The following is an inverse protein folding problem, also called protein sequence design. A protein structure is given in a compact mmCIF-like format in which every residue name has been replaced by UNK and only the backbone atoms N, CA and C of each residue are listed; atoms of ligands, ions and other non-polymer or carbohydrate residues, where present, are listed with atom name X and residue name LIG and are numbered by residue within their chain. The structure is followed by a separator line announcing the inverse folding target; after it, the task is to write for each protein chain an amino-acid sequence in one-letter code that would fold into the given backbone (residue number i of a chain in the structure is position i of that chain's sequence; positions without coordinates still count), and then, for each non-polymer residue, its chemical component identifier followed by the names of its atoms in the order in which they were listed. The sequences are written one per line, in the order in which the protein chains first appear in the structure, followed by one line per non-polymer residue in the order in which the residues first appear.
data_IF_509664488198
#
_entry.id   IF_509664488198
#
_cell.length_a   1.000
_cell.length_b   1.000
_cell.length_c   1.000
_cell.angle_alpha   90.00
_cell.angle_beta   90.00
_cell.angle_gamma   90.00
#
_symmetry.space_group_name_H-M   'P 1'
#
loop_
_entity.id
_entity.type
_entity.pdbx_description
1 polymer ?
#
# COMPACT_ATOMS: atom_id res chain seq x y z
N UNK A 1 -45.42 -5.91 1.04
CA UNK A 1 -44.82 -4.76 0.22
C UNK A 1 -43.36 -5.32 -0.50
N UNK A 2 -43.07 -4.01 -1.32
CA UNK A 2 -41.82 -4.37 -1.47
C UNK A 2 -40.74 -3.00 -1.63
N UNK A 3 -39.41 -3.18 -1.30
CA UNK A 3 -38.50 -2.27 -1.46
C UNK A 3 -37.67 -2.41 -2.44
N UNK A 4 -37.41 -1.01 -2.98
CA UNK A 4 -36.21 -0.57 -4.48
C UNK A 4 -35.08 -1.32 -3.98
N UNK A 5 -34.25 -1.71 -5.05
CA UNK A 5 -33.01 -2.40 -5.27
C UNK A 5 -32.21 -1.24 -6.00
N UNK A 6 -32.04 0.07 -6.22
CA UNK A 6 -31.75 0.41 -7.23
C UNK A 6 -29.90 0.27 -7.43
N UNK A 7 -29.16 -0.23 -6.82
CA UNK A 7 -27.80 -0.55 -7.34
C UNK A 7 -27.20 -2.01 -7.48
N UNK A 8 -28.50 -2.84 -7.17
CA UNK A 8 -28.83 -4.54 -7.25
C UNK A 8 -27.76 -5.42 -6.61
N UNK A 9 -27.51 -4.90 -5.04
CA UNK A 9 -26.82 -5.50 -4.25
C UNK A 9 -27.27 -6.52 -3.73
N UNK A 10 -28.93 -7.27 -3.51
CA UNK A 10 -30.33 -7.21 -2.92
C UNK A 10 -30.80 -7.28 -1.77
N UNK A 11 -30.25 -5.84 -0.93
CA UNK A 11 -30.71 -5.10 0.01
C UNK A 11 -31.82 -3.96 -0.37
N UNK A 12 -32.71 -3.85 0.23
CA UNK A 12 -33.60 -2.73 -0.55
C UNK A 12 -34.05 -1.26 0.15
N UNK A 13 -33.89 -0.43 -0.34
CA UNK A 13 -34.39 1.16 0.72
C UNK A 13 -35.87 1.02 1.47
N UNK A 14 -35.24 1.30 2.75
CA UNK A 14 -36.69 1.07 3.71
C UNK A 14 -37.99 2.15 3.14
N UNK A 15 -37.09 3.17 2.13
CA UNK A 15 -38.16 4.56 2.61
C UNK A 15 -38.60 4.50 0.88
N UNK A 16 -38.12 3.26 -0.26
CA UNK A 16 -38.42 3.39 -1.32
C UNK A 16 -39.54 2.04 -1.68
N UNK A 17 -40.86 2.46 -1.16
CA UNK A 17 -41.58 1.30 -1.28
C UNK A 17 -42.87 0.99 -2.36
N UNK A 18 -43.34 -0.46 -2.68
CA UNK A 18 -43.98 -0.56 -3.62
C UNK A 18 -45.39 -1.96 -2.98
N UNK A 19 -46.41 -1.06 -3.11
CA UNK A 19 -47.18 -2.27 -2.76
C UNK A 19 -47.78 -3.19 -4.10
N UNK A 20 -47.48 -4.25 -4.22
CA UNK A 20 -47.94 -5.31 -5.32
C UNK A 20 -48.08 -6.90 -4.76
N UNK A 21 -49.16 -7.26 -5.82
CA UNK A 21 -49.40 -8.70 -5.67
C UNK A 21 -47.91 -9.86 -6.27
N UNK A 22 -47.15 -8.76 -7.38
CA UNK A 22 -46.17 -9.83 -7.55
C UNK A 22 -44.84 -8.89 -7.48
N UNK A 23 -43.52 -9.59 -7.24
CA UNK A 23 -42.50 -8.43 -7.53
C UNK A 23 -42.77 -7.68 -8.50
N UNK A 24 -42.43 -6.58 -8.38
CA UNK A 24 -42.07 -5.52 -9.56
C UNK A 24 -40.54 -5.72 -9.86
N UNK A 25 -40.20 -5.34 -10.65
CA UNK A 25 -38.86 -5.32 -12.00
C UNK A 25 -37.75 -3.85 -11.10
N UNK A 26 -36.60 -4.07 -10.21
CA UNK A 26 -35.52 -3.25 -9.24
C UNK A 26 -36.46 -3.49 -8.18
N UNK A 27 -37.14 -4.29 -7.43
CA UNK A 27 -37.80 -4.67 -6.11
C UNK A 27 -37.60 -5.56 -5.46
N UNK A 28 -37.56 -6.07 -4.11
CA UNK A 28 -36.94 -7.04 -3.06
C UNK A 28 -37.86 -7.23 -2.30
N UNK A 29 -37.79 -7.86 -1.01
CA UNK A 29 -38.68 -8.35 -0.02
C UNK A 29 -37.99 -7.62 1.24
N UNK A 30 -36.34 -7.85 1.34
CA UNK A 30 -35.29 -7.00 1.67
C UNK A 30 -35.66 -5.35 2.08
N UNK A 31 -35.28 -5.01 3.26
CA UNK A 31 -35.27 -3.18 3.66
C UNK A 31 -34.67 -2.93 4.52
N UNK A 32 -33.13 -3.64 4.75
CA UNK A 32 -32.34 -3.42 5.42
C UNK A 32 -31.03 -2.16 5.05
N UNK A 33 -31.09 -2.18 3.44
CA UNK A 33 -30.19 -1.09 2.73
C UNK A 33 -29.92 0.12 3.35
N UNK A 34 -28.98 0.57 3.72
CA UNK A 34 -28.44 1.91 4.41
C UNK A 34 -28.21 2.42 3.55
N UNK A 35 -27.78 2.74 2.20
CA UNK A 35 -27.29 3.42 1.22
C UNK A 35 -27.52 2.61 -0.73
N UNK A 36 -29.10 2.59 -0.90
CA UNK A 36 -29.67 2.44 -1.98
C UNK A 36 -28.83 2.56 -3.47
N UNK A 37 -27.71 3.60 -3.42
CA UNK A 37 -27.31 3.90 -4.52
C UNK A 37 -25.77 3.75 -4.37
N UNK A 38 -25.68 2.81 -3.53
CA UNK A 38 -24.07 2.11 -3.49
C UNK A 38 -23.85 0.75 -2.98
N UNK A 39 -23.89 -0.24 -3.81
CA UNK A 39 -24.17 -1.61 -4.01
C UNK A 39 -22.77 -2.57 -3.17
N UNK A 40 -21.60 -1.58 -2.38
CA UNK A 40 -20.76 -2.19 -1.56
C UNK A 40 -21.50 -1.59 -0.14
N UNK A 41 -22.68 -0.82 0.02
CA UNK A 41 -22.96 -0.47 1.30
C UNK A 41 -24.22 -1.12 2.06
N UNK A 42 -23.75 -2.48 2.49
CA UNK A 42 -25.61 -3.26 2.56
C UNK A 42 -24.79 -3.39 4.51
N UNK A 43 -25.97 -4.30 4.69
CA UNK A 43 -25.66 -5.00 5.83
C UNK A 43 -24.62 -6.27 5.94
N UNK A 44 -23.60 -6.23 6.39
CA UNK A 44 -22.83 -7.06 7.06
C UNK A 44 -21.85 -7.04 5.55
N UNK A 45 -21.28 -6.13 5.03
CA UNK A 45 -21.22 -5.86 3.91
C UNK A 45 -19.53 -5.60 4.18
N UNK A 46 -18.09 -6.35 3.80
CA UNK A 46 -16.62 -6.12 3.81
C UNK A 46 -16.65 -4.27 3.96
N UNK A 47 -16.04 -4.44 4.72
CA UNK A 47 -15.21 -2.45 5.12
C UNK A 47 -14.03 -2.80 3.79
N UNK A 48 -14.27 -1.82 2.95
CA UNK A 48 -13.08 -1.34 1.85
C UNK A 48 -12.25 0.06 2.12
N UNK A 49 -11.28 0.01 2.27
CA UNK A 49 -10.23 1.04 2.44
C UNK A 49 -10.84 1.84 1.28
N UNK A 50 -12.19 2.69 1.36
CA UNK A 50 -12.62 3.80 0.48
C UNK A 50 -13.07 5.12 1.33
N UNK A 51 -12.64 5.15 2.77
CA UNK A 51 -13.29 6.43 3.61
C UNK A 51 -14.80 6.40 3.50
N UNK A 52 -15.72 5.39 3.31
CA UNK A 52 -17.32 5.10 3.70
C UNK A 52 -17.13 3.80 4.51
N UNK A 53 -18.03 3.63 4.92
CA UNK A 53 -18.61 2.97 6.32
C UNK A 53 -19.81 2.07 5.01
N UNK A 54 -18.83 0.85 5.03
CA UNK A 54 -19.95 -0.14 3.89
C UNK A 54 -20.78 -1.31 5.11
N UNK A 55 -20.58 -1.36 5.92
CA UNK A 55 -21.19 -2.21 6.56
C UNK A 55 -22.64 -1.53 7.39
N UNK A 56 -23.82 -1.71 7.01
CA UNK A 56 -24.77 -1.18 7.76
C UNK A 56 -24.63 -0.93 8.92
N UNK A 57 -24.20 0.47 9.71
CA UNK A 57 -24.58 0.51 11.54
C UNK A 57 -23.61 0.52 11.69
N UNK A 58 -22.31 0.36 10.88
CA UNK A 58 -21.08 0.01 11.60
C UNK A 58 -20.14 1.63 11.88
N UNK A 59 -19.11 1.15 11.98
CA UNK A 59 -18.28 2.52 11.89
C UNK A 59 -16.76 2.76 11.05
N UNK A 60 -16.32 3.86 10.90
CA UNK A 60 -15.29 3.62 10.03
C UNK A 60 -14.21 3.44 10.32
N UNK A 61 -13.54 2.02 9.66
CA UNK A 61 -12.38 1.30 10.55
C UNK A 61 -10.83 2.73 10.77
N UNK A 62 -10.54 2.01 11.85
CA UNK A 62 -9.35 2.90 12.02
C UNK A 62 -8.60 2.90 11.31
N UNK A 63 -7.86 1.72 10.63
CA UNK A 63 -7.04 2.03 9.66
C UNK A 63 -7.65 2.67 8.53
N UNK A 64 -8.59 3.53 8.58
CA UNK A 64 -8.99 4.26 7.49
C UNK A 64 -9.24 5.90 7.68
N UNK A 65 -8.95 6.08 8.85
CA UNK A 65 -8.40 7.02 9.46
C UNK A 65 -6.99 7.40 9.98
N UNK A 66 -6.80 8.96 8.48
CA UNK A 66 -5.43 10.02 8.66
C UNK A 66 -5.43 10.23 9.99
N UNK A 67 -4.39 9.62 10.94
CA UNK A 67 -4.55 9.99 12.47
C UNK A 67 -3.42 11.64 13.04
N UNK A 68 -2.37 11.28 11.96
CA UNK A 68 -1.74 12.43 12.04
C UNK A 68 -1.35 13.44 11.32
N UNK A 69 -2.41 13.63 9.67
CA UNK A 69 -2.70 14.55 9.44
C UNK A 69 -1.97 14.70 7.92
N UNK A 70 -1.34 13.58 7.73
CA UNK A 70 -0.10 13.99 6.71
C UNK A 70 -0.98 13.70 4.83
N UNK A 71 -2.47 12.87 4.81
CA UNK A 71 -2.75 12.97 4.17
C UNK A 71 -2.92 10.77 3.53
N UNK A 72 -2.42 10.50 4.01
CA UNK A 72 -2.29 8.85 4.08
C UNK A 72 -2.80 8.32 4.63
N UNK A 73 -3.38 6.59 4.86
CA UNK A 73 -3.92 5.85 5.70
C UNK A 73 -3.44 4.57 5.66
N UNK A 74 -3.46 4.17 7.38
CA UNK A 74 -2.82 2.59 6.91
C UNK A 74 -3.28 1.39 6.29
N UNK A 75 -4.54 1.42 5.30
CA UNK A 75 -4.79 0.08 4.90
C UNK A 75 -4.62 0.52 3.57
N UNK A 76 -4.68 -0.25 2.76
CA UNK A 76 -4.40 -0.16 1.16
C UNK A 76 -5.89 0.17 0.54
N UNK A 77 -5.60 1.49 0.03
CA UNK A 77 -6.62 2.40 -1.07
C UNK A 77 -7.56 0.91 -1.77
N UNK A 78 -9.06 0.82 -1.63
CA UNK A 78 -9.83 0.05 -2.34
C UNK A 78 -9.93 0.53 -4.29
N UNK A 79 -9.41 -0.59 -5.21
CA UNK A 79 -9.44 -0.34 -6.70
C UNK A 79 -10.11 0.72 -6.81
N UNK A 80 -11.55 1.05 -6.46
CA UNK A 80 -12.74 2.75 -6.68
C UNK A 80 -11.86 3.78 -6.51
N UNK A 81 -10.61 3.82 -5.59
CA UNK A 81 -10.46 4.65 -5.34
C UNK A 81 -10.72 5.23 -3.81
N UNK A 82 -10.61 6.23 -3.31
CA UNK A 82 -11.17 7.13 -2.03
C UNK A 82 -12.43 7.87 -2.37
N UNK A 83 -13.29 7.53 -1.60
CA UNK A 83 -14.51 8.34 -1.90
C UNK A 83 -14.87 9.25 -0.46
N UNK A 84 -14.07 9.01 0.68
CA UNK A 84 -14.21 10.08 1.76
C UNK A 84 -14.00 11.17 2.01
N UNK A 85 -13.94 11.57 3.31
CA UNK A 85 -13.79 13.07 3.66
C UNK A 85 -12.83 12.86 4.89
N UNK A 86 -12.08 13.98 4.73
CA UNK A 86 -11.02 14.51 4.32
C UNK A 86 -10.69 13.54 2.71
N UNK A 87 -10.22 14.32 1.62
CA UNK A 87 -9.51 13.74 0.90
C UNK A 87 -7.88 13.17 1.00
N UNK A 88 -7.29 11.90 1.27
CA UNK A 88 -6.35 11.47 1.01
C UNK A 88 -5.56 11.43 -0.02
N UNK A 89 -3.95 11.43 -0.12
CA UNK A 89 -2.97 11.01 -1.00
C UNK A 89 -2.99 9.58 -1.71
N UNK A 90 -3.18 8.78 -0.29
CA UNK A 90 -2.87 7.45 -0.78
C UNK A 90 -3.42 6.56 0.74
N UNK A 91 -2.68 5.26 0.73
CA UNK A 91 -3.02 4.11 1.50
C UNK A 91 -1.10 3.91 1.99
N UNK A 92 -1.35 2.61 2.65
CA UNK A 92 -0.34 1.49 2.97
C UNK A 92 0.97 2.82 4.20
N UNK A 93 0.32 3.69 5.06
CA UNK A 93 0.99 4.31 5.63
C UNK A 93 1.34 3.20 6.85
N UNK A 94 2.64 3.03 6.91
CA UNK A 94 3.50 2.34 7.93
C UNK A 94 3.51 3.07 9.50
N UNK A 95 3.39 4.42 9.59
CA UNK A 95 3.12 4.79 11.16
C UNK A 95 2.58 6.18 11.05
N UNK A 96 0.99 5.64 11.05
CA UNK A 96 -0.21 6.47 10.92
C UNK A 96 -0.34 7.55 12.15
N UNK A 97 0.68 7.23 12.58
CA UNK A 97 0.80 8.35 14.20
C UNK A 97 1.76 9.42 13.64
N UNK A 98 2.44 9.51 13.25
CA UNK A 98 4.07 10.01 12.46
C UNK A 98 3.81 10.52 11.23
N UNK A 99 3.55 11.48 10.98
CA UNK A 99 3.44 12.60 9.52
C UNK A 99 4.80 12.76 8.41
N UNK A 100 5.86 12.14 9.15
CA UNK A 100 7.28 12.34 8.38
C UNK A 100 7.55 10.47 8.20
N UNK A 101 6.40 9.72 7.92
CA UNK A 101 6.51 8.20 7.71
C UNK A 101 5.60 8.29 6.86
N UNK A 102 5.27 7.93 5.72
CA UNK A 102 4.39 7.71 4.76
C UNK A 102 5.05 7.81 3.33
N UNK A 103 4.07 6.82 2.39
CA UNK A 103 4.79 6.53 1.02
C UNK A 103 4.56 7.79 0.40
N UNK A 104 4.71 8.85 0.47
CA UNK A 104 4.63 10.33 0.24
C UNK A 104 6.15 11.12 0.34
N UNK A 105 6.88 10.43 1.35
CA UNK A 105 8.02 11.28 1.93
C UNK A 105 9.30 10.44 1.01
N UNK A 106 10.18 11.28 1.45
CA UNK A 106 11.84 10.44 0.64
C UNK A 106 12.54 10.15 1.21
N UNK A 107 12.95 8.71 1.32
CA UNK A 107 13.44 7.71 1.90
C UNK A 107 15.00 8.60 2.68
N UNK A 108 15.33 8.15 3.90
CA UNK A 108 16.49 8.68 4.42
C UNK A 108 17.48 7.81 5.05
N UNK A 109 18.10 7.32 4.09
CA UNK A 109 18.96 6.13 4.17
C UNK A 109 19.73 6.23 5.65
N UNK A 110 20.17 4.79 5.99
CA UNK A 110 20.88 5.01 7.01
C UNK A 110 20.86 5.27 8.79
N UNK A 111 19.29 5.62 8.62
CA UNK A 111 18.57 5.92 9.99
C UNK A 111 18.18 5.34 11.00
N UNK A 112 17.89 3.65 10.29
CA UNK A 112 16.84 2.72 10.50
C UNK A 112 15.53 3.16 11.04
N UNK A 113 14.87 3.75 9.90
CA UNK A 113 13.62 4.02 9.54
C UNK A 113 13.23 4.11 8.20
N UNK A 114 12.50 3.11 8.03
CA UNK A 114 11.42 3.34 6.46
C UNK A 114 10.80 4.12 6.25
N UNK A 115 11.23 5.43 6.05
CA UNK A 115 10.21 6.26 6.21
C UNK A 115 9.75 6.86 4.98
N UNK A 116 10.13 6.19 4.22
CA UNK A 116 9.12 5.95 2.91
C UNK A 116 7.62 4.85 2.35
N UNK A 117 8.08 3.58 3.77
CA UNK A 117 7.34 2.41 3.96
C UNK A 117 7.36 1.84 2.80
N UNK A 118 8.73 1.60 2.26
CA UNK A 118 8.79 0.73 0.92
C UNK A 118 8.78 -0.58 1.15
N UNK A 119 9.05 -0.85 2.61
CA UNK A 119 9.38 -1.79 3.08
C UNK A 119 10.59 -2.61 2.93
N UNK A 120 11.62 -2.10 2.31
CA UNK A 120 12.89 -2.38 1.65
C UNK A 120 13.71 -2.25 3.27
N UNK A 121 15.02 -2.45 2.82
CA UNK A 121 16.23 -2.23 3.95
C UNK A 121 16.82 -0.95 3.57
N UNK A 122 16.29 -0.22 4.82
CA UNK A 122 17.02 1.07 5.29
C UNK A 122 18.72 1.72 5.05
N UNK A 123 19.32 -0.04 4.96
CA UNK A 123 20.62 0.09 4.69
C UNK A 123 21.20 -0.07 2.86
N UNK A 124 19.98 -0.51 1.83
CA UNK A 124 19.97 -0.93 0.70
C UNK A 124 19.59 -0.10 0.07
N UNK A 125 20.67 0.85 -0.36
CA UNK A 125 19.85 2.30 -0.98
C UNK A 125 19.84 2.09 -2.63
N UNK A 126 20.70 1.18 -3.25
CA UNK A 126 20.50 1.12 -4.30
C UNK A 126 19.49 0.21 -5.15
N UNK A 127 18.91 -1.13 -3.59
CA UNK A 127 18.18 -2.03 -4.31
C UNK A 127 18.25 -3.01 -4.92
N UNK A 128 19.34 -3.26 -5.17
CA UNK A 128 20.29 -4.86 -5.32
C UNK A 128 19.72 -6.19 -4.49
N UNK A 129 19.38 -5.71 -3.29
CA UNK A 129 19.12 -6.51 -2.54
C UNK A 129 20.63 -6.77 -1.39
N UNK A 130 21.19 -6.27 -0.72
CA UNK A 130 22.28 -6.08 -0.23
C UNK A 130 22.56 -4.98 0.48
N UNK A 131 22.33 -5.21 1.72
CA UNK A 131 22.99 -3.97 2.95
C UNK A 131 24.35 -3.49 2.70
N UNK A 132 24.90 -2.02 3.18
CA UNK A 132 25.76 -1.74 2.72
C UNK A 132 27.17 -1.94 3.38
N UNK A 133 27.93 -2.36 2.88
CA UNK A 133 29.46 -2.54 3.89
C UNK A 133 29.42 -1.51 5.61
N UNK A 134 29.49 -0.33 5.12
CA UNK A 134 29.50 0.26 6.23
C UNK A 134 28.50 0.33 7.10
N UNK A 135 27.42 -0.83 7.05
CA UNK A 135 26.25 -0.91 7.95
C UNK A 135 26.33 -2.22 8.54
N UNK A 136 27.40 -2.68 8.73
CA UNK A 136 27.23 -4.47 8.82
C UNK A 136 27.12 -5.65 7.57
N UNK A 137 26.36 -4.75 6.41
CA UNK A 137 26.19 -5.65 5.31
C UNK A 137 27.82 -6.24 4.24
N UNK A 138 27.30 -6.40 2.74
CA UNK A 138 28.41 -6.88 2.53
C UNK A 138 28.02 -6.26 1.12
N UNK A 139 27.92 -5.12 0.76
CA UNK A 139 28.11 -4.66 -0.25
C UNK A 139 28.40 -3.85 -0.58
N UNK A 140 29.85 -2.92 -1.06
CA UNK A 140 30.78 -2.27 -0.87
C UNK A 140 30.51 -0.94 -1.70
N UNK A 141 29.70 -0.88 -2.74
CA UNK A 141 29.21 0.44 -3.06
C UNK A 141 27.51 0.75 -3.26
N UNK A 142 26.86 0.70 -2.39
CA UNK A 142 25.50 0.66 -2.19
C UNK A 142 24.51 1.68 -2.82
N UNK A 143 25.25 2.28 -3.91
CA UNK A 143 24.79 3.78 -4.34
C UNK A 143 24.58 2.67 -6.61
N UNK A 144 25.23 2.27 -6.40
CA UNK A 144 25.69 1.33 -7.56
C UNK A 144 24.95 -0.40 -7.52
N UNK A 145 23.91 -0.41 -7.96
CA UNK A 145 23.24 -1.80 -7.86
C UNK A 145 23.84 -2.70 -9.03
N UNK A 146 24.98 -2.83 -9.54
CA UNK A 146 25.71 -3.23 -10.21
C UNK A 146 27.15 -3.74 -9.90
N UNK A 147 27.35 -3.75 -8.89
CA UNK A 147 28.53 -3.33 -7.88
C UNK A 147 28.31 -4.11 -6.37
N UNK A 148 28.15 -5.35 -6.33
CA UNK A 148 27.64 -6.06 -4.77
C UNK A 148 28.45 -7.68 -4.64
N UNK A 149 28.70 -8.16 -3.48
CA UNK A 149 29.06 -9.26 -3.55
C UNK A 149 28.78 -10.00 -4.18
N UNK A 150 29.36 -10.64 -5.27
CA UNK A 150 29.08 -12.17 -6.01
C UNK A 150 28.55 -11.16 -7.34
N UNK A 151 28.83 -10.05 -7.83
CA UNK A 151 28.21 -9.40 -8.79
C UNK A 151 29.28 -9.72 -10.47
N UNK A 152 29.29 -9.70 -11.54
CA UNK A 152 30.26 -10.07 -12.23
C UNK A 152 30.95 -8.91 -12.56
N UNK A 153 32.31 -9.11 -12.20
CA UNK A 153 33.72 -8.51 -12.17
C UNK A 153 34.05 -8.11 -13.43
N UNK A 154 34.41 -6.99 -14.53
CA UNK A 154 34.94 -6.46 -15.74
C UNK A 154 36.70 -6.06 -15.59
N UNK A 155 37.14 -6.99 -15.60
CA UNK A 155 38.88 -7.02 -15.66
C UNK A 155 39.08 -5.82 -16.44
N UNK A 156 40.14 -4.73 -15.61
CA UNK A 156 40.88 -3.63 -16.30
C UNK A 156 39.82 -2.40 -16.09
N UNK A 157 39.08 -2.58 -15.48
CA UNK A 157 38.31 -1.18 -15.55
C UNK A 157 38.47 -0.32 -14.54
N UNK A 158 39.14 -0.86 -13.35
CA UNK A 158 38.99 -0.38 -11.61
C UNK A 158 38.50 -0.20 -10.78
N UNK A 159 36.87 -1.11 -10.87
CA UNK A 159 36.11 -1.12 -10.43
C UNK A 159 36.19 -2.55 -9.80
N UNK A 160 36.17 -2.78 -8.49
CA UNK A 160 35.75 -4.11 -7.93
C UNK A 160 34.08 -4.65 -7.63
N UNK A 161 33.70 -4.68 -9.10
CA UNK A 161 32.15 -4.72 -9.27
C UNK A 161 31.53 -5.87 -8.33
N UNK A 162 32.51 -7.03 -8.38
CA UNK A 162 31.74 -7.99 -7.13
C UNK A 162 32.20 -8.04 -5.68
N UNK A 163 33.15 -7.22 -5.41
CA UNK A 163 33.07 -6.40 -3.63
C UNK A 163 33.99 -7.99 -3.09
N UNK A 164 35.03 -8.50 -3.51
CA UNK A 164 35.84 -9.62 -3.37
C UNK A 164 37.15 -9.11 -2.68
N UNK A 165 37.16 -7.81 -3.33
CA UNK A 165 38.28 -7.51 -2.68
C UNK A 165 40.04 -7.88 -3.30
N UNK A 166 39.91 -8.44 -4.56
CA UNK A 166 40.48 -8.76 -5.39
C UNK A 166 41.01 -7.56 -6.24
N UNK A 167 42.23 -7.97 -6.75
CA UNK A 167 43.22 -6.54 -7.92
C UNK A 167 42.92 -7.35 -9.15
N UNK A 168 41.68 -5.70 -9.56
CA UNK A 168 40.98 -5.67 -10.62
C UNK A 168 41.68 -6.22 -12.09
N UNK A 169 43.30 -5.91 -11.69
CA UNK A 169 43.91 -6.13 -13.03
C UNK A 169 45.13 -7.69 -12.89
N UNK A 170 44.71 -8.05 -12.03
CA UNK A 170 44.87 -9.59 -11.49
C UNK A 170 44.18 -10.39 -11.85
N UNK A 171 43.71 -10.66 -13.32
CA UNK A 171 42.42 -11.77 -14.07
C UNK A 171 43.15 -13.60 -13.52
N UNK A 172 44.40 -13.33 -13.54
CA UNK A 172 44.86 -15.04 -13.12
C UNK A 172 45.11 -15.56 -12.15
N UNK A 173 45.39 -14.15 -10.99
CA UNK A 173 45.55 -14.34 -9.37
C UNK A 173 47.16 -14.44 -8.98
N UNK A 174 47.84 -14.67 -10.06
CA UNK A 174 49.36 -14.50 -9.69
C UNK A 174 50.15 -13.48 -9.35
N UNK A 175 49.76 -12.58 -9.07
CA UNK A 175 50.01 -11.66 -8.55
C UNK A 175 51.13 -10.33 -9.15
N UNK A 176 51.26 -10.20 -10.38
CA UNK A 176 51.65 -9.31 -11.20
C UNK A 176 50.77 -8.59 -12.19
#
# INVERSE_FOLDING_TARGET
MWYVDNDGDGFGNPNGTMLSCTQPNGYIQDNNDCDDGRSQSYPNAPELCDGLINTCGGSLPADEVDFDGDFYVECSIDVNGWLGAPAIQGGDDCDNNNAAINPGVTEVWYDGIDSDCSGGSDYDQDGDGQDSDNHNGIDCDDTDASIYLGATDAWYDGVDSNCDGANDFDQDGDGE
#
